data_IF_434441717936
#
_entry.id   IF_434441717936
#
_cell.length_a   1.000
_cell.length_b   1.000
_cell.length_c   1.000
_cell.angle_alpha   90.00
_cell.angle_beta   90.00
_cell.angle_gamma   90.00
#
_symmetry.space_group_name_H-M   'P 1'
#
loop_
_entity.id
_entity.type
_entity.pdbx_description
1 polymer ?
#
# COMPACT_ATOMS: atom_id res chain seq x y z
N UNK A 1 -50.77 43.82 20.25
CA UNK A 1 -49.78 44.43 19.15
C UNK A 1 -48.70 44.05 19.21
N UNK A 2 -47.96 43.23 17.35
CA UNK A 2 -46.73 42.39 17.23
C UNK A 2 -45.44 43.70 16.99
N UNK A 3 -44.83 44.31 17.82
CA UNK A 3 -43.64 44.79 17.83
C UNK A 3 -43.70 44.51 16.04
N UNK A 4 -43.37 45.69 15.41
CA UNK A 4 -42.59 45.72 14.46
C UNK A 4 -41.09 45.25 14.60
N UNK A 5 -40.62 44.32 13.21
CA UNK A 5 -38.94 43.98 13.61
C UNK A 5 -38.11 45.42 13.38
N UNK A 6 -37.63 45.38 13.73
CA UNK A 6 -36.22 46.63 14.16
C UNK A 6 -35.18 46.36 13.31
N UNK A 7 -35.67 47.59 12.09
CA UNK A 7 -34.33 47.28 11.14
C UNK A 7 -33.14 47.73 10.67
N UNK A 8 -31.90 47.18 10.90
CA UNK A 8 -31.13 47.69 11.18
C UNK A 8 -30.36 47.64 9.63
N UNK A 9 -29.35 49.01 9.28
CA UNK A 9 -29.15 49.28 8.78
C UNK A 9 -27.66 48.58 8.26
N UNK A 10 -26.93 48.45 6.90
CA UNK A 10 -26.01 47.38 6.70
C UNK A 10 -24.72 47.84 7.64
N UNK A 11 -24.36 48.82 7.09
CA UNK A 11 -23.17 49.69 7.78
C UNK A 11 -22.93 49.61 9.22
N UNK A 12 -24.36 49.27 9.98
CA UNK A 12 -24.52 49.24 11.35
C UNK A 12 -24.16 47.60 12.31
N UNK A 13 -24.72 47.13 11.45
CA UNK A 13 -24.13 45.32 11.47
C UNK A 13 -22.92 45.09 10.95
N UNK A 14 -22.17 45.63 10.30
CA UNK A 14 -21.05 45.28 9.81
C UNK A 14 -20.19 46.17 10.72
N UNK A 15 -20.10 47.74 10.94
CA UNK A 15 -19.68 47.96 12.63
C UNK A 15 -19.48 46.75 13.90
N UNK A 16 -20.66 46.25 14.62
CA UNK A 16 -20.84 45.84 15.40
C UNK A 16 -20.50 43.66 14.92
N UNK A 17 -20.40 44.08 13.99
CA UNK A 17 -19.69 42.26 13.46
C UNK A 17 -18.48 42.39 13.86
N UNK A 18 -17.92 43.81 13.30
CA UNK A 18 -16.17 43.85 13.38
C UNK A 18 -15.61 43.73 15.20
N UNK A 19 -16.43 44.67 15.73
CA UNK A 19 -15.95 44.75 17.14
C UNK A 19 -16.23 43.20 17.65
N UNK A 20 -17.14 42.11 17.54
CA UNK A 20 -17.40 40.88 17.95
C UNK A 20 -16.50 40.05 17.28
N UNK A 21 -15.91 39.94 16.26
CA UNK A 21 -15.01 39.70 15.63
C UNK A 21 -13.51 39.25 15.66
N UNK A 22 -12.88 40.74 15.18
CA UNK A 22 -11.48 41.26 15.09
C UNK A 22 -11.24 41.43 16.62
N UNK A 23 -12.27 42.26 17.35
CA UNK A 23 -11.59 42.88 18.58
C UNK A 23 -12.12 42.07 19.89
N UNK A 24 -12.87 40.99 19.60
CA UNK A 24 -13.19 40.14 20.49
C UNK A 24 -13.86 40.81 21.78
N UNK A 25 -14.67 41.78 21.56
CA UNK A 25 -15.28 42.19 23.15
C UNK A 25 -16.35 41.38 23.11
N UNK A 26 -17.20 41.65 23.82
CA UNK A 26 -18.18 40.35 24.77
C UNK A 26 -19.42 40.94 24.52
N UNK A 27 -20.01 40.00 23.64
CA UNK A 27 -21.68 40.44 23.27
C UNK A 27 -22.28 40.49 24.08
N UNK A 28 -22.33 40.36 25.07
CA UNK A 28 -22.82 41.06 26.41
C UNK A 28 -22.49 42.91 26.40
N UNK A 29 -21.70 43.14 26.41
CA UNK A 29 -21.08 44.22 26.26
C UNK A 29 -21.11 45.17 25.46
N UNK A 30 -21.49 44.34 23.96
CA UNK A 30 -21.92 45.42 22.52
C UNK A 30 -23.33 45.68 22.40
N UNK A 31 -23.98 44.43 23.35
CA UNK A 31 -25.26 44.56 23.32
C UNK A 31 -25.85 45.63 24.25
N UNK A 32 -25.34 45.81 25.21
CA UNK A 32 -25.78 47.26 26.10
C UNK A 32 -25.26 48.31 25.97
N UNK A 33 -23.96 48.38 24.98
CA UNK A 33 -23.52 49.83 24.47
C UNK A 33 -24.25 50.13 23.62
N UNK A 34 -24.50 49.26 22.30
CA UNK A 34 -25.54 50.13 21.39
C UNK A 34 -27.38 49.66 21.52
N UNK A 35 -27.53 49.38 22.78
CA UNK A 35 -29.30 48.97 22.72
C UNK A 35 -29.82 48.14 21.91
N UNK A 36 -29.09 46.61 22.10
CA UNK A 36 -29.38 45.79 20.77
C UNK A 36 -29.32 44.63 21.99
N UNK A 37 -30.66 43.82 21.76
CA UNK A 37 -30.89 42.19 22.13
C UNK A 37 -29.62 41.69 21.96
N UNK A 38 -29.03 40.93 22.90
CA UNK A 38 -27.93 39.47 22.55
C UNK A 38 -28.34 38.69 21.94
N UNK A 39 -29.67 38.31 21.84
CA UNK A 39 -30.16 37.36 20.62
C UNK A 39 -29.29 38.34 19.46
N UNK A 40 -29.96 39.17 18.90
CA UNK A 40 -29.77 39.75 17.89
C UNK A 40 -28.05 39.85 17.06
N UNK A 41 -27.01 40.47 18.34
CA UNK A 41 -26.07 40.22 18.23
C UNK A 41 -25.44 39.04 18.19
N UNK A 42 -25.83 38.08 18.56
CA UNK A 42 -25.38 36.62 18.50
C UNK A 42 -25.92 35.91 17.15
N UNK A 43 -27.03 36.04 16.67
CA UNK A 43 -27.93 35.84 15.50
C UNK A 43 -26.71 36.53 14.65
N UNK A 44 -26.16 37.34 14.08
CA UNK A 44 -25.75 38.08 13.39
C UNK A 44 -24.21 37.42 12.93
N UNK A 45 -23.67 37.15 14.47
CA UNK A 45 -22.07 36.71 14.08
C UNK A 45 -22.21 35.27 13.94
N UNK A 46 -23.66 34.45 14.15
CA UNK A 46 -23.74 33.13 13.73
C UNK A 46 -24.14 33.23 11.84
N UNK A 47 -24.61 34.45 11.85
CA UNK A 47 -24.87 34.41 10.16
C UNK A 47 -24.03 34.85 9.60
N UNK A 48 -22.68 35.56 10.15
CA UNK A 48 -21.17 35.87 9.51
C UNK A 48 -20.13 34.52 9.31
N UNK A 49 -20.98 33.85 10.34
CA UNK A 49 -19.64 32.74 10.55
C UNK A 49 -20.23 31.80 9.58
N UNK A 50 -21.62 32.07 8.57
CA UNK A 50 -21.79 31.08 7.32
C UNK A 50 -21.19 31.63 6.20
N UNK A 51 -20.43 31.20 5.90
CA UNK A 51 -19.62 31.59 4.32
C UNK A 51 -20.99 31.09 3.16
N UNK A 52 -21.44 31.64 2.48
CA UNK A 52 -22.18 31.12 1.52
C UNK A 52 -21.29 31.26 0.08
N UNK A 53 -20.73 29.85 -0.37
CA UNK A 53 -19.86 29.86 -1.37
C UNK A 53 -20.47 29.45 -2.92
N UNK A 54 -20.52 29.51 -3.65
CA UNK A 54 -21.43 28.70 -4.68
C UNK A 54 -22.70 28.20 -4.60
N UNK A 55 -23.60 29.28 -4.04
CA UNK A 55 -24.75 28.50 -3.17
C UNK A 55 -25.18 27.62 -1.79
N UNK A 56 -23.80 27.14 -1.44
CA UNK A 56 -23.81 26.17 -0.04
C UNK A 56 -23.97 27.18 1.16
N UNK A 57 -24.76 27.17 1.83
CA UNK A 57 -24.23 27.05 3.59
C UNK A 57 -23.10 26.48 4.06
N UNK A 58 -21.79 27.18 4.18
CA UNK A 58 -20.68 26.09 5.01
C UNK A 58 -21.18 26.50 6.25
N UNK A 59 -21.45 26.21 7.28
CA UNK A 59 -21.88 26.59 8.67
C UNK A 59 -19.79 26.20 9.57
N UNK A 60 -19.74 26.82 10.58
CA UNK A 60 -18.28 26.70 10.95
C UNK A 60 -17.77 25.21 11.44
N UNK A 61 -19.08 24.29 11.64
CA UNK A 61 -18.77 22.44 11.84
C UNK A 61 -18.41 22.17 10.46
N UNK A 62 -18.77 22.05 9.54
CA UNK A 62 -18.91 21.71 8.37
C UNK A 62 -17.29 22.38 7.70
N UNK A 63 -16.94 23.51 8.07
CA UNK A 63 -15.64 24.08 7.94
C UNK A 63 -14.36 23.28 8.45
N UNK A 64 -14.79 22.80 9.96
CA UNK A 64 -13.79 22.13 10.58
C UNK A 64 -13.75 20.99 9.92
N UNK A 65 -14.63 19.83 9.84
CA UNK A 65 -14.75 18.92 8.92
C UNK A 65 -14.07 18.74 7.71
N UNK A 66 -14.09 20.10 6.49
CA UNK A 66 -13.76 19.94 5.40
C UNK A 66 -11.67 19.94 5.74
N UNK A 67 -11.57 20.78 6.27
CA UNK A 67 -10.20 21.25 6.85
C UNK A 67 -9.61 19.96 7.46
N UNK A 68 -9.90 19.06 8.66
CA UNK A 68 -10.08 17.78 8.65
C UNK A 68 -9.96 16.69 7.52
N UNK A 69 -10.52 16.56 6.69
CA UNK A 69 -10.71 16.19 5.35
C UNK A 69 -9.20 15.85 4.56
N UNK A 70 -8.91 17.55 4.61
CA UNK A 70 -7.54 18.15 3.53
C UNK A 70 -6.66 17.65 4.59
N UNK A 71 -6.55 17.81 5.56
CA UNK A 71 -4.95 17.17 6.37
C UNK A 71 -5.03 15.46 6.47
N UNK A 72 -6.95 15.01 6.49
CA UNK A 72 -6.26 13.37 5.93
C UNK A 72 -5.87 13.16 4.88
N UNK A 73 -6.38 13.70 3.63
CA UNK A 73 -5.92 13.89 2.17
C UNK A 73 -4.46 14.00 2.20
N UNK A 74 -4.05 14.80 2.94
CA UNK A 74 -2.35 15.39 2.57
C UNK A 74 -1.46 14.66 3.47
N UNK A 75 -1.94 13.70 4.12
CA UNK A 75 -1.34 12.59 4.93
C UNK A 75 -1.29 11.43 4.24
N UNK A 76 -2.23 11.03 3.52
CA UNK A 76 -2.47 9.97 2.56
C UNK A 76 -1.50 10.43 1.66
N UNK A 77 -1.71 11.52 0.45
CA UNK A 77 -0.59 11.79 -0.67
C UNK A 77 0.71 11.68 -0.19
N UNK A 78 1.08 11.99 0.95
CA UNK A 78 2.41 12.07 1.48
C UNK A 78 3.17 10.58 1.68
N UNK A 79 2.34 9.74 2.48
CA UNK A 79 2.39 8.17 2.59
C UNK A 79 2.56 7.36 1.15
N UNK A 80 1.94 7.90 0.28
CA UNK A 80 1.88 7.48 -1.39
C UNK A 80 3.01 7.86 -1.81
N UNK A 81 3.71 9.23 -1.27
CA UNK A 81 4.38 9.73 -2.72
C UNK A 81 6.09 8.86 -1.93
N UNK A 82 6.05 9.01 -0.79
CA UNK A 82 7.35 7.88 0.41
C UNK A 82 6.84 6.58 -0.27
N UNK A 83 5.70 5.79 0.08
CA UNK A 83 6.10 4.31 -1.12
C UNK A 83 6.00 4.04 -2.60
N UNK A 84 5.80 5.35 -3.00
CA UNK A 84 6.64 5.64 -4.63
C UNK A 84 8.11 5.65 -4.57
N UNK A 85 8.23 6.52 -3.90
CA UNK A 85 9.55 7.04 -3.89
C UNK A 85 10.70 5.67 -3.75
N UNK A 86 10.36 4.69 -2.81
CA UNK A 86 11.08 3.55 -2.45
C UNK A 86 10.68 2.78 -3.91
N UNK A 87 10.26 2.27 -4.83
CA UNK A 87 10.05 1.46 -5.93
C UNK A 87 9.61 0.52 -5.97
N UNK A 88 8.50 0.58 -5.33
CA UNK A 88 7.92 -0.83 -5.11
C UNK A 88 6.97 -0.32 -5.82
N UNK A 89 7.06 -0.74 -7.35
CA UNK A 89 6.21 -1.49 -7.89
C UNK A 89 5.02 -2.41 -7.74
N UNK A 90 3.34 -1.49 -7.75
CA UNK A 90 2.52 -2.15 -7.04
C UNK A 90 2.32 -4.38 -7.31
N UNK A 91 3.36 -4.37 -6.31
CA UNK A 91 3.40 -5.79 -6.67
C UNK A 91 2.40 -6.70 -5.89
N UNK A 92 1.97 -8.23 -6.32
CA UNK A 92 1.60 -9.20 -5.35
C UNK A 92 2.16 -9.45 -4.71
N UNK A 93 3.43 -9.12 -4.35
CA UNK A 93 4.36 -9.75 -3.56
C UNK A 93 4.14 -9.27 -2.15
N UNK A 94 3.21 -9.99 -1.10
CA UNK A 94 2.69 -9.44 0.19
C UNK A 94 3.85 -9.37 0.91
N UNK A 95 5.21 -10.08 1.21
CA UNK A 95 6.43 -9.50 2.03
C UNK A 95 6.59 -8.27 1.88
N UNK A 96 7.19 -7.94 0.46
CA UNK A 96 7.26 -6.79 0.24
C UNK A 96 6.35 -5.52 0.66
N UNK A 97 4.83 -5.82 0.47
CA UNK A 97 4.19 -4.51 0.64
C UNK A 97 4.21 -4.64 2.40
N UNK A 98 4.29 -5.72 3.06
CA UNK A 98 3.73 -5.73 4.56
C UNK A 98 5.38 -5.31 5.26
N UNK A 99 7.11 -5.69 4.89
CA UNK A 99 8.11 -4.73 5.06
C UNK A 99 7.52 -3.31 4.36
N UNK A 100 7.26 -2.63 3.47
CA UNK A 100 6.90 -1.37 3.45
C UNK A 100 6.30 -0.76 4.46
N UNK A 101 4.73 -1.20 4.86
CA UNK A 101 3.74 -1.06 5.84
C UNK A 101 5.11 -0.51 7.31
N UNK A 102 5.50 -1.21 7.00
CA UNK A 102 6.44 -1.48 8.60
C UNK A 102 7.57 -0.59 8.36
N UNK A 103 8.14 -0.14 7.05
CA UNK A 103 8.94 1.18 7.10
C UNK A 103 8.40 2.15 7.17
N UNK A 104 6.65 2.67 6.71
CA UNK A 104 6.06 3.66 6.71
C UNK A 104 5.71 3.85 8.71
N UNK A 105 5.17 2.80 9.36
CA UNK A 105 5.25 3.19 10.25
C UNK A 105 6.38 3.45 11.15
N UNK A 106 7.13 2.61 11.04
CA UNK A 106 8.63 3.49 11.56
C UNK A 106 8.82 5.17 11.28
N UNK A 107 8.58 5.41 10.15
CA UNK A 107 8.85 6.76 9.76
C UNK A 107 7.64 7.95 10.12
N UNK A 108 7.00 7.02 11.83
CA UNK A 108 6.21 8.45 12.24
C UNK A 108 4.66 8.07 11.65
N UNK A 109 4.17 7.03 10.10
CA UNK A 109 2.99 7.39 9.91
C UNK A 109 2.09 6.23 10.45
N UNK A 110 0.70 7.26 10.46
CA UNK A 110 0.16 5.99 11.52
C UNK A 110 -0.47 4.81 11.15
N UNK A 111 -0.31 3.61 11.48
CA UNK A 111 -0.35 2.23 11.33
C UNK A 111 -1.80 2.14 10.15
N UNK A 112 -3.33 2.60 10.51
CA UNK A 112 -4.41 2.02 10.24
C UNK A 112 -4.13 3.10 8.79
N UNK A 113 -4.06 4.38 8.50
CA UNK A 113 -3.71 4.85 7.72
C UNK A 113 -3.53 4.25 6.38
N UNK A 114 -1.95 3.88 7.09
CA UNK A 114 -0.95 3.01 5.87
C UNK A 114 -1.74 1.66 5.02
N UNK A 115 -2.28 1.12 6.26
CA UNK A 115 -3.00 -0.35 5.63
C UNK A 115 -4.33 -0.04 5.10
N UNK A 116 -4.86 1.14 5.28
CA UNK A 116 -6.05 1.19 4.32
C UNK A 116 -5.45 1.80 2.88
N UNK A 117 -4.73 2.80 3.22
CA UNK A 117 -3.75 3.24 1.66
C UNK A 117 -3.47 1.67 0.72
N UNK A 118 -2.38 1.21 1.24
CA UNK A 118 -2.26 -0.04 0.80
C UNK A 118 -2.98 -0.92 0.53
N UNK A 119 -4.57 -1.25 0.80
CA UNK A 119 -5.58 -1.75 0.60
C UNK A 119 -4.88 -3.33 1.24
N UNK A 120 -4.40 -3.08 2.63
CA UNK A 120 -3.43 -4.85 3.50
C UNK A 120 -4.79 -4.55 4.19
N UNK A 121 -5.20 -5.81 4.58
CA UNK A 121 -6.30 -6.12 6.07
C UNK A 121 -5.10 -6.22 6.79
N UNK A 122 -6.15 -5.89 8.24
CA UNK A 122 -5.26 -5.63 9.69
C UNK A 122 -4.37 -7.00 10.03
N UNK A 123 -5.23 -8.18 10.09
CA UNK A 123 -5.08 -9.28 10.67
C UNK A 123 -3.59 -9.59 9.62
N UNK A 124 -3.59 -9.74 8.18
CA UNK A 124 -2.52 -10.43 7.69
C UNK A 124 -1.48 -9.57 8.11
N UNK A 125 -1.13 -7.81 8.24
CA UNK A 125 -0.07 -7.67 8.82
C UNK A 125 0.33 -7.78 10.24
N UNK A 126 -0.82 -8.39 10.95
CA UNK A 126 -0.61 -8.87 12.80
C UNK A 126 0.06 -9.96 12.58
N UNK A 127 -0.67 -11.18 11.43
CA UNK A 127 -0.18 -12.10 11.16
C UNK A 127 1.36 -12.54 11.07
N UNK A 128 1.55 -11.69 10.05
CA UNK A 128 3.19 -11.33 9.24
C UNK A 128 4.00 -10.76 10.73
N UNK A 129 3.65 -10.05 11.33
CA UNK A 129 4.35 -9.76 12.81
C UNK A 129 4.90 -10.70 13.53
N UNK A 130 3.51 -11.78 13.59
CA UNK A 130 3.82 -13.08 14.54
C UNK A 130 4.55 -14.03 13.80
N UNK A 131 4.50 -13.99 12.66
CA UNK A 131 4.57 -15.18 11.57
C UNK A 131 6.14 -15.69 12.22
N UNK A 132 6.18 -17.08 12.56
CA UNK A 132 7.08 -17.86 12.99
C UNK A 132 7.31 -18.66 11.82
N UNK A 133 8.27 -18.77 11.34
CA UNK A 133 8.70 -19.95 10.22
C UNK A 133 8.66 -21.33 10.99
N UNK A 134 7.88 -22.27 10.28
CA UNK A 134 7.77 -23.54 10.65
C UNK A 134 9.23 -24.53 10.10
N UNK A 135 9.38 -25.14 11.75
CA UNK A 135 10.92 -26.15 11.60
C UNK A 135 11.37 -26.67 9.99
N UNK A 136 10.19 -27.31 9.54
CA UNK A 136 9.96 -27.53 8.16
C UNK A 136 11.17 -26.39 7.25
N UNK A 137 10.08 -25.70 7.29
CA UNK A 137 10.68 -24.15 6.52
C UNK A 137 11.94 -23.33 7.10
N UNK A 138 12.01 -23.81 7.99
CA UNK A 138 13.75 -23.04 8.91
C UNK A 138 14.84 -24.32 7.99
N UNK A 139 14.27 -25.59 7.83
CA UNK A 139 15.55 -26.54 7.72
C UNK A 139 15.53 -26.69 6.14
N UNK A 140 14.33 -25.82 5.09
CA UNK A 140 14.14 -25.53 4.38
C UNK A 140 15.10 -24.67 3.46
N UNK A 141 15.21 -23.44 4.45
CA UNK A 141 15.98 -22.46 4.56
C UNK A 141 17.61 -22.70 3.94
N UNK A 142 17.46 -22.99 5.21
CA UNK A 142 19.03 -23.73 5.26
C UNK A 142 19.62 -24.61 3.94
N UNK A 143 18.70 -25.49 3.58
CA UNK A 143 18.88 -25.98 2.44
C UNK A 143 19.20 -26.03 1.22
N UNK A 144 18.55 -24.69 0.70
CA UNK A 144 18.70 -23.61 -0.57
C UNK A 144 20.09 -22.86 -0.94
N UNK A 145 20.43 -22.46 -0.08
CA UNK A 145 21.52 -22.47 0.01
C UNK A 145 22.97 -23.14 -0.71
N UNK A 146 22.61 -24.65 0.31
CA UNK A 146 23.36 -25.48 -0.27
C UNK A 146 23.45 -26.34 -1.41
N UNK A 147 21.95 -26.29 -1.86
CA UNK A 147 21.72 -26.63 -3.40
C UNK A 147 21.99 -25.91 -4.38
N UNK A 148 21.99 -24.21 -4.36
CA UNK A 148 22.42 -23.09 -5.04
C UNK A 148 24.30 -23.09 -5.19
N UNK A 149 24.89 -23.60 -4.17
CA UNK A 149 26.19 -23.97 -4.45
C UNK A 149 26.76 -25.03 -4.73
N UNK A 150 25.76 -26.17 -4.91
CA UNK A 150 26.35 -27.40 -5.69
C UNK A 150 26.12 -27.24 -6.90
N UNK A 151 24.68 -26.50 -7.10
CA UNK A 151 24.74 -26.22 -8.85
C UNK A 151 25.68 -25.11 -9.51
N UNK A 152 25.83 -23.93 -8.38
CA UNK A 152 27.07 -23.20 -9.41
C UNK A 152 28.43 -23.76 -9.43
N UNK A 153 28.60 -24.50 -8.31
CA UNK A 153 30.07 -25.12 -7.98
C UNK A 153 30.21 -26.35 -10.03
N UNK A 154 29.14 -26.68 -10.27
CA UNK A 154 29.42 -27.66 -11.47
C UNK A 154 28.49 -27.46 -12.51
N UNK A 155 28.85 -25.81 -12.68
CA UNK A 155 28.45 -25.36 -14.14
C UNK A 155 26.77 -25.16 -14.19
N UNK A 156 25.72 -25.06 -13.46
CA UNK A 156 24.69 -25.35 -13.49
C UNK A 156 24.00 -26.46 -13.95
N UNK A 157 24.99 -27.58 -14.98
CA UNK A 157 24.58 -28.80 -15.44
C UNK A 157 23.46 -29.65 -14.24
N UNK A 158 23.90 -29.34 -12.91
CA UNK A 158 22.98 -30.81 -12.20
C UNK A 158 21.95 -30.35 -12.09
N UNK A 159 21.05 -31.43 -12.49
CA UNK A 159 19.59 -31.40 -12.13
C UNK A 159 19.35 -32.18 -11.03
N UNK A 160 17.97 -32.58 -10.59
CA UNK A 160 17.32 -33.06 -9.22
C UNK A 160 18.07 -34.44 -8.92
N UNK A 161 18.24 -35.62 -9.70
CA UNK A 161 19.36 -36.82 -8.85
C UNK A 161 20.35 -36.27 -8.65
N UNK A 162 21.33 -35.21 -9.62
CA UNK A 162 22.51 -35.26 -9.30
C UNK A 162 22.95 -34.41 -7.85
N UNK A 163 22.19 -33.46 -7.64
CA UNK A 163 22.27 -32.28 -7.02
C UNK A 163 21.95 -33.48 -5.66
N UNK A 164 20.85 -34.40 -5.57
CA UNK A 164 20.68 -35.16 -4.39
C UNK A 164 21.95 -36.30 -4.17
N UNK A 165 22.60 -36.57 -4.80
CA UNK A 165 23.88 -37.40 -4.61
C UNK A 165 25.15 -36.47 -3.61
N UNK A 166 24.96 -35.21 -4.32
CA UNK A 166 25.94 -34.24 -3.89
C UNK A 166 25.59 -33.99 -2.62
N UNK A 167 24.26 -34.07 -2.08
CA UNK A 167 23.72 -33.73 -0.36
C UNK A 167 24.10 -35.10 0.32
N UNK A 168 23.83 -36.29 -0.29
CA UNK A 168 24.25 -37.68 0.79
C UNK A 168 25.67 -37.95 0.63
N UNK A 169 26.36 -37.09 -0.15
CA UNK A 169 27.72 -37.40 0.12
C UNK A 169 28.46 -36.42 1.37
N UNK A 170 27.58 -35.26 1.81
CA UNK A 170 27.52 -34.80 2.43
C UNK A 170 26.69 -34.90 3.78
N UNK A 171 26.62 -36.02 3.90
CA UNK A 171 25.17 -36.68 4.92
C UNK A 171 24.13 -35.83 5.14
N UNK A 172 23.59 -35.45 4.26
CA UNK A 172 21.76 -34.74 3.78
C UNK A 172 21.11 -35.46 2.97
N UNK A 173 20.16 -36.14 4.03
CA UNK A 173 19.31 -36.76 3.13
C UNK A 173 17.98 -36.32 2.75
N UNK A 174 17.88 -36.36 1.65
CA UNK A 174 16.32 -34.92 0.86
C UNK A 174 15.60 -36.14 -0.28
N UNK A 175 14.28 -36.18 0.11
CA UNK A 175 13.65 -36.88 -0.71
C UNK A 175 13.28 -35.72 -2.18
N UNK A 176 13.43 -36.53 -3.69
CA UNK A 176 13.30 -35.91 -4.49
C UNK A 176 12.25 -34.72 -4.78
N UNK A 177 10.92 -35.38 -4.55
CA UNK A 177 9.63 -34.01 -4.26
C UNK A 177 10.17 -32.94 -3.69
N UNK A 178 11.06 -33.30 -2.58
CA UNK A 178 11.44 -31.88 -1.68
C UNK A 178 12.35 -31.08 -2.62
N UNK A 179 13.12 -31.64 -2.75
CA UNK A 179 14.41 -31.10 -3.78
C UNK A 179 13.95 -30.43 -4.96
N UNK A 180 13.05 -30.89 -5.90
CA UNK A 180 12.45 -30.57 -7.14
C UNK A 180 11.95 -29.09 -7.03
N UNK A 181 10.78 -29.23 -5.44
CA UNK A 181 10.09 -27.94 -5.17
C UNK A 181 10.92 -26.34 -4.63
N UNK A 182 12.39 -27.33 -4.10
CA UNK A 182 13.05 -25.85 -3.40
C UNK A 182 14.31 -25.33 -4.45
N UNK A 183 14.45 -26.46 -5.76
CA UNK A 183 15.30 -25.65 -6.95
C UNK A 183 14.10 -24.80 -7.40
N UNK A 184 12.54 -25.47 -7.85
CA UNK A 184 11.70 -24.30 -8.75
C UNK A 184 11.96 -23.04 -7.70
N UNK A 185 11.46 -23.34 -6.33
CA UNK A 185 11.54 -22.05 -5.53
C UNK A 185 12.83 -20.89 -5.92
N UNK A 186 13.94 -21.65 -6.33
CA UNK A 186 15.14 -21.19 -6.61
C UNK A 186 15.39 -20.25 -8.10
N UNK A 187 14.27 -20.70 -8.72
CA UNK A 187 14.27 -20.45 -10.13
C UNK A 187 15.61 -21.66 -10.89
N UNK A 188 15.90 -22.85 -10.67
CA UNK A 188 17.00 -23.54 -10.84
C UNK A 188 17.08 -24.67 -11.37
N UNK A 189 17.60 -24.89 -12.73
CA UNK A 189 17.11 -25.33 -13.82
C UNK A 189 18.35 -26.42 -14.17
N UNK A 190 18.28 -27.87 -14.52
CA UNK A 190 19.37 -28.01 -15.41
C UNK A 190 19.49 -27.62 -16.59
N UNK A 191 21.13 -27.02 -16.41
CA UNK A 191 21.70 -26.64 -17.85
C UNK A 191 21.66 -28.10 -18.83
N UNK A 192 21.11 -28.77 -19.61
CA UNK A 192 21.17 -29.80 -20.52
C UNK A 192 22.31 -28.70 -21.66
N UNK A 193 22.98 -29.45 -21.75
CA UNK A 193 23.82 -29.19 -23.14
C UNK A 193 22.72 -29.96 -24.52
N UNK A 194 22.53 -29.01 -25.59
CA UNK A 194 21.41 -29.25 -26.49
C UNK A 194 22.27 -30.02 -27.57
N UNK A 195 22.31 -31.51 -27.09
CA UNK A 195 23.05 -32.42 -27.64
C UNK A 195 22.18 -32.62 -29.33
N UNK A 196 23.04 -32.17 -30.12
CA UNK A 196 22.26 -31.74 -31.65
C UNK A 196 21.31 -33.64 -32.15
N UNK A 197 20.93 -34.08 -32.07
CA UNK A 197 20.04 -35.70 -32.72
C UNK A 197 20.43 -35.38 -33.39
N UNK A 198 21.58 -36.24 -33.98
CA UNK A 198 21.35 -36.51 -35.34
C UNK A 198 20.77 -38.05 -35.52
N UNK A 199 19.92 -37.94 -35.99
CA UNK A 199 18.59 -38.81 -36.25
C UNK A 199 19.57 -39.73 -37.42
N UNK A 200 19.67 -40.61 -37.35
CA UNK A 200 20.07 -41.93 -38.42
C UNK A 200 19.69 -41.40 -39.82
N UNK A 201 19.95 -41.10 -40.73
CA UNK A 201 19.25 -41.07 -42.55
C UNK A 201 18.26 -42.14 -42.64
N UNK A 202 17.11 -42.43 -42.88
CA UNK A 202 16.61 -43.25 -43.44
C UNK A 202 16.94 -44.05 -44.50
N UNK A 203 17.50 -45.46 -44.27
CA UNK A 203 17.98 -46.14 -45.78
C UNK A 203 16.49 -46.23 -46.17
N UNK A 204 16.65 -45.18 -47.60
CA UNK A 204 15.77 -45.44 -49.01
C UNK A 204 15.78 -46.81 -49.56
N UNK A 205 15.03 -47.81 -49.70
CA UNK A 205 15.18 -49.08 -49.94
C UNK A 205 15.12 -48.47 -51.71
N UNK A 206 16.36 -48.76 -52.10
CA UNK A 206 16.63 -48.23 -53.51
C UNK A 206 15.67 -49.96 -54.58
N UNK A 207 14.74 -50.04 -54.38
CA UNK A 207 13.52 -51.31 -54.90
C UNK A 207 12.72 -50.49 -55.89
N UNK A 208 13.59 -49.46 -56.86
CA UNK A 208 12.24 -49.05 -57.99
C UNK A 208 13.55 -49.06 -58.90
N UNK A 209 14.03 -49.86 -59.60
CA UNK A 209 14.66 -50.11 -60.89
C UNK A 209 14.60 -51.64 -61.10
N UNK A 210 14.21 -51.53 -62.71
CA UNK A 210 13.47 -52.93 -63.53
C UNK A 210 12.25 -53.23 -62.80
N UNK A 211 11.39 -52.20 -63.26
CA UNK A 211 10.16 -52.98 -63.84
C UNK A 211 9.29 -51.68 -64.35
N UNK A 212 10.22 -51.31 -66.19
CA UNK A 212 9.00 -51.45 -67.21
C UNK A 212 9.90 -51.17 -68.05
N UNK A 213 9.10 -52.70 -69.68
CA UNK A 213 9.73 -52.22 -70.52
C UNK A 213 9.66 -51.23 -71.82
#
# INVERSE_FOLDING_TARGET
MKDMPKIYPKKFKDKILDLAINKNESVNDIAEKYDISVNTVKRWVNESRKAVIDGKTYSLKRYNELEKHIKDIETENEILKFVLQKGVQWSNDVDKLLKLVQKSVDNGYHRTTVLKLLNVPTSTYYDWLKYEPTDTRKQDEKLKPLIKKIWENNNREYGVPRIQSSLREKNIYVGNRRLKRLMNELNIHAMTPTHKVYRKPAVVDDKTSVEDM
#
